data_IF_228383040784
#
_entry.id   IF_228383040784
#
_cell.length_a   1.000
_cell.length_b   1.000
_cell.length_c   1.000
_cell.angle_alpha   90.00
_cell.angle_beta   90.00
_cell.angle_gamma   90.00
#
_symmetry.space_group_name_H-M   'P 1'
#
loop_
_entity.id
_entity.type
_entity.pdbx_description
1 polymer ?
#
# COMPACT_ATOMS: atom_id res chain seq x y z
N UNK A 1 14.00 -35.23 23.87
CA UNK A 1 13.82 -34.02 23.41
C UNK A 1 14.57 -34.08 22.08
N UNK A 2 13.94 -33.55 21.12
CA UNK A 2 14.32 -33.63 19.57
C UNK A 2 14.77 -31.94 18.61
N UNK A 3 15.21 -31.95 18.00
CA UNK A 3 15.46 -31.04 17.10
C UNK A 3 14.93 -30.52 16.22
N UNK A 4 13.80 -29.33 15.95
CA UNK A 4 12.82 -28.73 15.26
C UNK A 4 13.82 -29.44 13.50
N UNK A 5 12.78 -30.15 12.60
CA UNK A 5 13.10 -30.66 11.23
C UNK A 5 13.08 -29.28 10.13
N UNK A 6 13.21 -28.44 10.28
CA UNK A 6 12.43 -27.50 9.74
C UNK A 6 14.09 -26.93 9.16
N UNK A 7 14.03 -26.31 7.62
CA UNK A 7 14.88 -25.17 7.24
C UNK A 7 14.76 -24.05 7.20
N UNK A 8 15.30 -22.61 7.57
CA UNK A 8 15.29 -21.51 7.65
C UNK A 8 15.44 -20.94 6.00
N UNK A 9 14.93 -19.58 5.92
CA UNK A 9 14.85 -19.37 4.79
C UNK A 9 16.78 -19.14 4.28
N UNK A 10 17.49 -20.04 4.53
CA UNK A 10 18.85 -19.80 4.59
C UNK A 10 19.50 -20.80 4.18
N UNK A 11 18.49 -21.63 4.22
CA UNK A 11 19.32 -23.48 3.81
C UNK A 11 19.58 -23.62 4.65
N UNK A 12 19.80 -23.09 6.05
CA UNK A 12 20.66 -24.01 7.60
C UNK A 12 19.15 -24.69 8.63
N UNK A 13 19.33 -25.83 9.09
CA UNK A 13 18.77 -26.34 10.03
C UNK A 13 18.43 -25.58 10.98
N UNK A 14 16.87 -25.79 11.28
CA UNK A 14 16.37 -24.62 12.42
C UNK A 14 16.84 -25.45 13.69
N UNK A 15 17.69 -24.92 14.50
CA UNK A 15 18.19 -25.11 15.63
C UNK A 15 17.15 -24.65 17.20
N UNK A 16 16.49 -25.06 16.51
CA UNK A 16 15.22 -24.72 17.84
C UNK A 16 15.12 -26.46 18.59
N UNK A 17 15.03 -26.61 19.91
CA UNK A 17 14.89 -27.67 20.70
C UNK A 17 13.42 -27.68 20.83
N UNK A 18 12.69 -28.99 20.62
CA UNK A 18 11.34 -29.73 21.14
C UNK A 18 11.08 -29.92 22.12
N UNK A 19 10.11 -29.43 22.83
CA UNK A 19 10.32 -30.33 24.60
C UNK A 19 9.51 -31.43 24.61
N UNK A 20 8.75 -32.19 23.78
CA UNK A 20 8.32 -33.30 23.38
C UNK A 20 9.07 -33.81 21.58
N UNK A 21 8.93 -35.09 21.88
CA UNK A 21 9.57 -36.31 21.22
C UNK A 21 8.58 -36.11 19.97
N UNK A 22 7.45 -36.39 20.08
CA UNK A 22 6.23 -36.77 19.44
C UNK A 22 6.28 -34.98 18.10
N UNK A 23 7.05 -33.89 18.61
CA UNK A 23 6.57 -32.84 17.74
C UNK A 23 7.86 -32.64 16.92
N UNK A 24 7.62 -33.03 15.42
CA UNK A 24 8.66 -32.94 14.76
C UNK A 24 9.14 -31.39 14.07
N UNK A 25 8.84 -30.07 14.29
CA UNK A 25 8.46 -29.09 13.87
C UNK A 25 8.22 -28.02 14.62
N UNK A 26 8.98 -26.96 15.21
CA UNK A 26 8.68 -25.87 15.69
C UNK A 26 7.82 -24.95 15.05
N UNK A 27 7.20 -23.87 15.98
CA UNK A 27 5.80 -23.13 15.61
C UNK A 27 6.25 -22.11 14.50
N UNK A 28 7.57 -21.82 13.84
CA UNK A 28 7.80 -21.04 12.81
C UNK A 28 8.03 -22.10 11.08
N UNK A 29 7.90 -23.48 11.80
CA UNK A 29 8.39 -24.56 10.47
C UNK A 29 7.07 -25.46 10.26
N UNK A 30 5.74 -25.49 11.29
CA UNK A 30 4.61 -26.09 11.34
C UNK A 30 4.06 -26.18 9.54
N UNK A 31 4.73 -25.16 9.04
CA UNK A 31 3.49 -25.54 7.42
C UNK A 31 4.93 -26.33 6.55
N UNK A 32 5.82 -26.41 7.48
CA UNK A 32 6.93 -27.61 6.42
C UNK A 32 6.87 -29.09 7.05
N UNK A 33 5.64 -28.86 7.65
CA UNK A 33 5.44 -30.75 7.99
C UNK A 33 3.90 -30.94 7.01
N UNK A 34 3.61 -30.21 6.30
CA UNK A 34 2.44 -30.22 5.67
C UNK A 34 2.96 -30.80 3.96
N UNK A 35 4.02 -30.02 4.01
CA UNK A 35 4.77 -30.04 2.24
C UNK A 35 5.43 -31.31 2.12
N UNK A 36 5.39 -32.50 2.86
CA UNK A 36 6.04 -33.86 2.50
C UNK A 36 5.35 -34.45 2.20
N UNK A 37 3.99 -34.89 2.09
CA UNK A 37 2.80 -35.44 1.60
C UNK A 37 2.91 -35.70 0.49
N UNK A 38 2.89 -34.09 -0.40
CA UNK A 38 2.35 -34.22 -1.77
C UNK A 38 3.58 -34.19 -2.51
N UNK A 39 4.42 -35.78 -2.56
CA UNK A 39 5.42 -36.12 -3.87
C UNK A 39 5.22 -37.48 -3.95
N UNK A 40 4.07 -37.33 -4.83
CA UNK A 40 3.48 -38.72 -5.29
C UNK A 40 2.73 -38.61 -6.17
N UNK A 41 2.10 -37.63 -7.29
CA UNK A 41 1.31 -37.62 -8.29
C UNK A 41 1.59 -36.41 -9.38
N UNK A 42 2.81 -36.57 -9.76
CA UNK A 42 2.94 -35.35 -11.23
C UNK A 42 1.64 -35.00 -12.23
N UNK A 43 0.60 -34.62 -12.18
CA UNK A 43 0.20 -34.19 -13.56
C UNK A 43 -1.53 -33.20 -13.16
N UNK A 44 -1.36 -31.98 -13.39
CA UNK A 44 -2.44 -31.23 -13.56
C UNK A 44 -2.54 -30.20 -12.52
N UNK A 45 -1.98 -28.93 -12.70
CA UNK A 45 -2.14 -27.63 -11.28
C UNK A 45 -3.48 -27.33 -11.92
N UNK A 46 -4.38 -27.60 -10.43
CA UNK A 46 -5.19 -26.71 -10.47
C UNK A 46 -4.48 -25.55 -9.95
N UNK A 47 -4.42 -24.19 -10.18
CA UNK A 47 -4.43 -23.18 -10.00
C UNK A 47 -5.01 -22.97 -8.18
N UNK A 48 -3.50 -22.72 -7.29
CA UNK A 48 -3.73 -22.95 -5.64
C UNK A 48 -4.82 -21.73 -5.49
N UNK A 49 -6.17 -22.38 -4.32
CA UNK A 49 -6.59 -21.98 -3.77
C UNK A 49 -5.91 -20.75 -3.53
N UNK A 50 -5.83 -19.06 -3.77
CA UNK A 50 -5.70 -17.85 -2.97
C UNK A 50 -6.96 -17.58 -2.43
N UNK A 51 -6.78 -18.07 -1.01
CA UNK A 51 -6.78 -17.58 0.35
C UNK A 51 -8.03 -15.99 0.15
N UNK A 52 -9.11 -16.38 0.45
CA UNK A 52 -10.29 -15.16 0.23
C UNK A 52 -9.67 -14.01 1.70
N UNK A 53 -8.62 -13.26 1.72
CA UNK A 53 -8.03 -12.86 2.81
C UNK A 53 -9.18 -11.34 2.75
N UNK A 54 -9.72 -11.46 2.97
CA UNK A 54 -10.88 -10.41 3.96
C UNK A 54 -10.33 -8.94 4.54
N UNK A 55 -10.37 -7.86 3.96
CA UNK A 55 -9.74 -6.80 4.89
C UNK A 55 -10.36 -5.32 3.93
N UNK A 56 -9.80 -4.66 4.08
CA UNK A 56 -9.71 -2.92 3.47
C UNK A 56 -8.46 -2.67 2.47
N UNK A 57 -9.04 -2.00 1.07
CA UNK A 57 -7.93 -1.20 0.35
C UNK A 57 -8.41 -0.05 1.07
N UNK A 58 -7.44 0.47 1.32
CA UNK A 58 -7.08 2.51 1.50
C UNK A 58 -6.12 3.09 0.71
N UNK A 59 -6.35 4.20 0.44
CA UNK A 59 -5.37 5.18 -0.02
C UNK A 59 -4.93 5.89 0.94
N UNK A 60 -3.78 6.47 0.68
CA UNK A 60 -3.20 7.73 1.47
C UNK A 60 -2.01 8.32 1.03
N UNK A 61 -1.57 9.40 1.40
CA UNK A 61 -0.83 10.18 0.88
C UNK A 61 0.41 10.41 2.30
N UNK A 62 1.26 12.17 1.69
CA UNK A 62 2.06 12.77 2.55
C UNK A 62 0.88 13.65 3.02
N UNK A 63 1.26 13.81 4.16
CA UNK A 63 0.15 14.93 4.88
C UNK A 63 0.45 16.67 4.41
N UNK A 64 1.02 16.53 4.45
CA UNK A 64 1.43 17.99 3.59
C UNK A 64 0.79 18.44 1.92
N UNK A 65 1.00 17.29 1.69
CA UNK A 65 0.34 17.22 -0.10
C UNK A 65 -1.45 17.69 -0.38
N UNK A 66 -2.45 17.16 0.98
CA UNK A 66 -3.74 17.64 1.24
C UNK A 66 -3.92 18.87 1.58
N UNK A 67 -2.88 19.67 2.08
CA UNK A 67 -3.18 21.26 2.25
C UNK A 67 -3.76 22.16 0.38
N UNK A 68 -4.37 23.04 0.69
CA UNK A 68 -4.88 24.17 -0.49
C UNK A 68 -3.56 24.14 -1.33
N UNK A 69 -2.61 24.78 -0.17
CA UNK A 69 -1.29 25.18 -0.61
C UNK A 69 -0.34 24.63 -0.24
N UNK A 70 0.12 23.15 -0.96
CA UNK A 70 0.84 21.98 -0.70
C UNK A 70 2.39 22.96 -0.83
N UNK A 71 3.03 22.59 0.11
CA UNK A 71 4.60 23.07 0.02
C UNK A 71 5.15 22.25 -0.57
N UNK A 72 6.00 22.77 -1.05
CA UNK A 72 7.42 22.18 -1.66
C UNK A 72 8.66 21.56 -1.04
N UNK A 73 8.61 19.79 -0.75
CA UNK A 73 9.83 19.66 0.23
C UNK A 73 10.90 19.05 -0.77
N UNK A 74 12.13 19.89 -0.59
CA UNK A 74 13.03 19.53 -1.09
C UNK A 74 13.74 17.88 -1.41
N UNK A 75 13.36 17.34 -0.28
CA UNK A 75 13.71 15.82 0.00
C UNK A 75 12.42 14.62 -1.13
N UNK A 76 11.95 15.40 -1.70
CA UNK A 76 10.54 14.59 -2.36
C UNK A 76 11.02 14.90 -3.34
N UNK A 77 11.18 13.97 -4.15
CA UNK A 77 11.91 13.65 -5.41
C UNK A 77 11.40 12.63 -6.12
N UNK A 78 11.04 12.51 -7.45
CA UNK A 78 10.38 11.63 -8.48
C UNK A 78 11.43 11.18 -9.39
N UNK A 79 11.84 9.54 -8.91
CA UNK A 79 13.14 8.90 -9.69
C UNK A 79 12.29 8.70 -11.26
N UNK A 80 12.82 8.28 -12.39
CA UNK A 80 12.68 7.71 -13.42
C UNK A 80 12.32 6.20 -13.14
N UNK A 81 11.93 5.62 -13.82
CA UNK A 81 11.81 3.97 -13.85
C UNK A 81 12.59 3.22 -14.05
N UNK A 82 13.63 3.23 -13.33
CA UNK A 82 14.88 2.22 -13.40
C UNK A 82 14.50 0.73 -13.28
N UNK A 83 15.15 -0.07 -14.44
CA UNK A 83 14.95 -1.71 -14.53
C UNK A 83 15.54 -2.38 -13.10
N UNK A 84 16.45 -1.83 -12.84
CA UNK A 84 17.12 -2.00 -11.09
C UNK A 84 16.53 -1.28 -10.47
N UNK A 85 16.05 -2.07 -9.21
CA UNK A 85 15.10 -1.51 -8.14
C UNK A 85 16.31 -0.09 -7.28
N UNK A 86 17.11 0.35 -7.91
CA UNK A 86 17.98 1.13 -7.79
C UNK A 86 17.71 2.66 -8.30
N UNK A 87 17.50 4.05 -7.39
CA UNK A 87 17.23 5.14 -7.48
C UNK A 87 18.37 5.79 -8.42
N UNK A 88 18.51 6.12 -9.21
CA UNK A 88 19.74 7.20 -9.79
C UNK A 88 19.12 8.41 -9.35
N UNK A 89 19.99 8.89 -8.42
CA UNK A 89 19.88 10.34 -7.75
C UNK A 89 19.62 11.34 -8.98
N UNK A 90 20.86 11.31 -9.70
CA UNK A 90 21.01 12.03 -10.51
C UNK A 90 20.35 12.23 -12.06
N UNK A 91 19.11 11.38 -12.00
CA UNK A 91 18.19 10.90 -12.73
C UNK A 91 16.27 11.56 -12.10
N UNK A 92 16.91 12.95 -10.70
CA UNK A 92 15.41 12.76 -10.21
C UNK A 92 15.30 14.21 -10.37
N UNK A 93 13.64 14.12 -10.64
CA UNK A 93 13.55 15.51 -10.63
C UNK A 93 12.32 15.82 -9.37
N UNK A 94 12.61 16.99 -8.88
CA UNK A 94 11.82 17.85 -7.84
C UNK A 94 10.22 17.54 -7.98
N UNK A 95 9.32 17.34 -7.19
CA UNK A 95 7.97 16.71 -7.39
C UNK A 95 7.30 18.59 -7.19
N UNK A 96 6.69 18.73 -7.73
CA UNK A 96 5.42 19.73 -7.92
C UNK A 96 4.62 19.60 -7.42
N UNK A 97 4.44 19.80 -6.45
CA UNK A 97 2.62 19.37 -5.45
C UNK A 97 1.23 20.47 -6.20
N UNK A 98 1.93 21.14 -6.61
CA UNK A 98 0.69 22.10 -7.30
C UNK A 98 -0.75 22.08 -8.66
N UNK A 99 -0.08 21.02 -8.91
CA UNK A 99 -0.90 20.17 -10.06
C UNK A 99 -1.23 18.81 -9.95
N UNK A 100 -0.28 18.13 -8.99
CA UNK A 100 0.09 16.66 -9.09
C UNK A 100 -0.26 16.52 -7.64
N UNK A 101 -0.65 14.75 -6.71
CA UNK A 101 -0.53 14.62 -5.63
C UNK A 101 0.48 13.32 -5.92
N UNK A 102 0.90 12.90 -5.03
CA UNK A 102 1.18 11.62 -4.85
C UNK A 102 0.38 10.64 -4.05
N UNK A 103 -0.29 9.52 -4.40
CA UNK A 103 -0.81 8.77 -3.61
C UNK A 103 -0.10 6.85 -3.66
N UNK A 104 -1.06 6.88 -2.36
CA UNK A 104 -0.34 5.15 -2.50
C UNK A 104 -1.35 4.39 -2.37
N UNK A 105 -2.09 3.25 -2.67
CA UNK A 105 -2.74 2.89 -2.29
C UNK A 105 -2.53 1.27 -2.11
N UNK A 106 -3.03 0.60 -0.89
CA UNK A 106 -2.40 -0.50 -0.18
C UNK A 106 -3.46 -0.88 0.25
N UNK A 107 -3.60 -2.62 0.63
CA UNK A 107 -4.48 -3.53 1.33
C UNK A 107 -4.33 -4.33 2.96
N UNK A 108 -4.99 -4.34 3.71
CA UNK A 108 -4.95 -4.75 4.80
C UNK A 108 -6.15 -5.52 5.50
N UNK A 109 -5.46 -6.73 6.29
CA UNK A 109 -6.61 -7.17 6.62
C UNK A 109 -6.68 -7.02 8.18
N UNK A 110 -6.10 -5.35 9.09
CA UNK A 110 -6.59 -4.67 10.03
C UNK A 110 -7.29 -3.66 9.49
N UNK A 111 -7.54 -2.41 10.53
CA UNK A 111 -7.83 -1.17 9.95
C UNK A 111 -6.90 -0.37 9.08
N UNK A 112 -7.49 0.22 8.30
CA UNK A 112 -6.43 1.40 7.70
C UNK A 112 -5.64 2.18 8.50
N UNK A 113 -6.13 2.82 9.24
CA UNK A 113 -5.92 4.01 10.41
C UNK A 113 -4.55 3.21 11.07
N UNK A 114 -4.76 1.41 11.94
CA UNK A 114 -3.54 0.96 12.15
C UNK A 114 -2.42 0.41 11.31
N UNK A 115 -2.80 0.16 10.06
CA UNK A 115 -1.88 0.01 9.04
C UNK A 115 -0.80 1.32 8.68
N UNK A 116 -1.60 2.43 8.67
CA UNK A 116 -0.88 3.98 8.26
C UNK A 116 -0.14 4.03 9.25
N UNK A 117 -0.21 3.55 10.42
CA UNK A 117 0.85 3.75 11.97
C UNK A 117 1.54 3.44 12.04
N UNK A 118 1.74 2.08 11.16
CA UNK A 118 2.66 1.36 11.38
C UNK A 118 4.07 1.67 9.99
N UNK A 119 3.00 1.92 8.92
CA UNK A 119 3.65 3.01 8.31
C UNK A 119 4.67 3.70 8.47
N UNK A 120 3.77 4.82 9.26
CA UNK A 120 4.32 6.00 9.97
C UNK A 120 5.58 5.62 10.51
N UNK A 121 5.38 4.77 11.53
CA UNK A 121 6.44 3.88 12.67
C UNK A 121 7.49 4.04 11.85
N UNK A 122 7.35 2.78 10.47
CA UNK A 122 8.52 2.25 9.71
C UNK A 122 9.66 3.79 9.09
N UNK A 123 8.84 4.06 8.27
CA UNK A 123 9.36 5.33 7.61
C UNK A 123 9.50 6.60 7.82
N UNK A 124 9.10 6.90 9.29
CA UNK A 124 9.31 8.45 10.10
C UNK A 124 9.03 9.37 9.20
N UNK A 125 7.56 8.95 8.31
CA UNK A 125 6.84 10.11 7.30
C UNK A 125 5.96 9.98 8.48
N UNK A 126 5.02 11.59 7.82
CA UNK A 126 3.86 11.83 7.90
C UNK A 126 2.91 11.76 6.59
N UNK A 127 2.25 10.23 7.10
CA UNK A 127 1.28 10.27 5.83
C UNK A 127 -0.33 10.52 6.39
N UNK A 128 -1.29 10.25 6.12
CA UNK A 128 -2.54 10.37 6.07
C UNK A 128 -3.84 9.24 5.21
N UNK A 129 -4.73 8.93 5.68
CA UNK A 129 -5.66 8.13 4.91
C UNK A 129 -6.18 9.47 3.84
N UNK A 130 -6.71 8.99 2.80
CA UNK A 130 -7.76 9.76 1.65
C UNK A 130 -9.01 9.06 1.82
N UNK A 131 -10.41 9.76 2.23
CA UNK A 131 -11.01 9.54 2.07
C UNK A 131 -12.23 10.23 1.15
N UNK A 132 -13.33 9.96 0.49
CA UNK A 132 -13.71 10.15 -0.45
C UNK A 132 -14.37 11.97 0.73
N UNK A 133 -14.66 12.55 1.80
CA UNK A 133 -14.46 13.81 2.29
C UNK A 133 -13.13 14.75 1.71
N UNK A 134 -12.10 14.06 2.29
CA UNK A 134 -10.86 14.38 1.86
C UNK A 134 -10.67 15.52 0.27
N UNK A 135 -11.24 14.77 -0.72
CA UNK A 135 -11.11 15.02 -1.85
C UNK A 135 -11.21 16.22 -2.34
N UNK A 136 -12.46 16.90 -1.53
CA UNK A 136 -12.75 18.56 -1.94
C UNK A 136 -11.13 19.48 -1.18
N UNK A 137 -10.58 18.97 -0.29
CA UNK A 137 -9.27 19.47 0.00
C UNK A 137 -8.27 19.34 -0.61
N UNK A 138 -8.28 18.09 -1.48
CA UNK A 138 -7.16 18.07 -2.86
C UNK A 138 -7.33 18.72 -3.74
N UNK A 139 -8.44 19.07 -4.03
CA UNK A 139 -8.65 19.62 -5.81
C UNK A 139 -8.69 20.92 -5.66
N UNK A 140 -8.01 21.40 -4.79
CA UNK A 140 -8.84 23.15 -4.68
C UNK A 140 -7.48 24.20 -5.52
N UNK A 141 -7.69 24.31 -6.68
CA UNK A 141 -7.37 25.30 -8.01
C UNK A 141 -8.55 26.71 -7.47
N UNK A 142 -7.52 27.81 -7.94
CA UNK A 142 -8.06 28.46 -8.10
C UNK A 142 -9.96 29.12 -9.01
N UNK A 143 -9.85 27.84 -9.93
CA UNK A 143 -10.65 28.55 -10.72
C UNK A 143 -11.99 27.71 -10.34
N UNK A 144 -12.08 26.53 -9.48
CA UNK A 144 -12.72 25.40 -8.81
C UNK A 144 -13.94 26.11 -7.91
N UNK A 145 -13.98 27.54 -7.61
CA UNK A 145 -14.80 28.36 -6.29
C UNK A 145 -16.01 27.37 -6.49
N UNK A 146 -16.38 26.87 -7.21
CA UNK A 146 -18.12 26.31 -7.95
C UNK A 146 -17.86 25.02 -6.89
N UNK A 147 -16.73 24.21 -6.80
CA UNK A 147 -16.59 22.55 -5.67
C UNK A 147 -16.21 23.41 -4.33
N UNK A 148 -16.05 24.71 -4.39
CA UNK A 148 -15.83 25.15 -2.66
C UNK A 148 -17.17 25.45 -2.52
N UNK A 149 -18.12 25.89 -3.53
CA UNK A 149 -19.47 26.23 -2.85
C UNK A 149 -20.32 25.15 -3.05
N UNK A 150 -19.70 23.45 -3.35
CA UNK A 150 -20.90 22.30 -3.57
C UNK A 150 -19.97 21.61 -2.19
N UNK A 151 -18.92 21.98 -1.49
CA UNK A 151 -18.57 21.94 0.09
C UNK A 151 -19.37 22.38 0.38
N UNK A 152 -19.35 23.76 0.89
CA UNK A 152 -20.71 24.74 1.71
C UNK A 152 -22.04 23.97 1.51
N UNK A 153 -22.39 22.97 -0.11
CA UNK A 153 -23.42 22.86 -0.01
C UNK A 153 -23.65 21.24 0.05
N UNK A 154 -22.22 20.90 1.12
CA UNK A 154 -22.26 19.62 1.89
C UNK A 154 -23.41 18.90 2.73
N UNK A 155 -23.90 19.95 3.22
CA UNK A 155 -25.28 20.11 4.14
C UNK A 155 -26.74 19.37 2.81
N UNK A 156 -26.43 19.11 1.63
CA UNK A 156 -27.45 19.22 0.67
C UNK A 156 -26.84 18.41 -0.53
N UNK A 157 -27.31 16.88 0.04
CA UNK A 157 -26.28 15.64 -0.67
C UNK A 157 -26.92 15.46 -2.02
N UNK A 158 -26.13 15.53 -2.88
CA UNK A 158 -26.05 14.83 -4.34
C UNK A 158 -25.20 13.83 -4.05
N UNK A 159 -24.84 12.98 -3.00
CA UNK A 159 -23.36 12.04 -3.32
C UNK A 159 -23.15 11.05 -4.31
N UNK A 160 -22.34 10.93 -4.61
CA UNK A 160 -21.49 9.83 -5.27
C UNK A 160 -21.79 9.05 -4.21
N UNK A 161 -22.64 7.31 -4.27
CA UNK A 161 -23.09 6.07 -3.47
C UNK A 161 -21.79 5.38 -3.52
N UNK A 162 -20.30 5.83 -2.48
CA UNK A 162 -19.26 5.10 -2.02
C UNK A 162 -19.84 3.70 -1.19
N UNK A 163 -20.82 2.92 -1.74
CA UNK A 163 -21.78 2.27 -1.22
C UNK A 163 -21.00 1.39 -0.23
N UNK A 164 -19.35 0.86 -0.90
CA UNK A 164 -18.44 -0.37 0.19
C UNK A 164 -17.38 0.58 0.79
N UNK A 165 -17.63 1.78 0.98
CA UNK A 165 -16.86 2.48 1.85
C UNK A 165 -16.92 2.43 3.30
N UNK A 166 -16.13 2.08 3.85
CA UNK A 166 -16.50 2.50 5.67
C UNK A 166 -15.69 3.42 6.33
N UNK A 167 -16.59 4.34 6.47
CA UNK A 167 -16.44 5.66 6.97
C UNK A 167 -15.62 5.76 8.42
N UNK A 168 -15.65 4.32 9.33
CA UNK A 168 -15.36 4.37 10.11
C UNK A 168 -14.26 3.90 10.57
N UNK A 169 -14.05 3.04 9.17
CA UNK A 169 -12.39 2.38 9.63
C UNK A 169 -11.99 3.04 8.24
N UNK A 170 -12.01 4.18 7.35
CA UNK A 170 -11.71 4.83 6.58
C UNK A 170 -10.79 3.86 5.37
N UNK A 171 -12.13 2.82 4.50
CA UNK A 171 -11.22 2.29 3.56
C UNK A 171 -12.24 1.83 3.17
N UNK A 172 -12.23 0.71 1.98
CA UNK A 172 -13.24 -0.16 0.81
C UNK A 172 -13.53 -1.38 1.45
N UNK A 173 -14.16 -2.29 2.06
CA UNK A 173 -14.06 -3.75 2.53
C UNK A 173 -14.10 -4.49 1.24
N UNK A 174 -13.36 -5.47 1.24
CA UNK A 174 -13.32 -6.24 0.24
C UNK A 174 -13.12 -7.47 0.68
N UNK A 175 -13.43 -8.63 0.07
CA UNK A 175 -12.84 -10.35 0.27
C UNK A 175 -11.73 -10.51 0.02
N UNK A 176 -11.60 -10.38 -1.11
CA UNK A 176 -10.30 -10.54 -2.15
C UNK A 176 -9.09 -9.13 -1.66
N UNK A 177 -9.02 -8.81 -0.79
CA UNK A 177 -8.27 -7.82 -0.89
C UNK A 177 -6.44 -7.57 -1.38
N UNK A 178 -6.41 -8.72 -1.85
CA UNK A 178 -4.85 -8.42 -2.42
C UNK A 178 -5.38 -8.66 -3.75
N UNK A 179 -6.05 -9.25 -4.35
CA UNK A 179 -6.40 -9.44 -5.88
C UNK A 179 -6.79 -8.04 -6.42
N UNK A 180 -7.99 -7.73 -5.25
CA UNK A 180 -8.06 -5.79 -5.64
C UNK A 180 -6.86 -4.92 -5.67
N UNK A 181 -6.30 -4.75 -4.42
CA UNK A 181 -5.39 -4.42 -4.69
C UNK A 181 -4.30 -4.19 -6.41
N UNK A 182 -4.33 -5.62 -6.46
CA UNK A 182 -3.10 -5.83 -7.65
C UNK A 182 -4.08 -5.42 -9.23
N UNK A 183 -5.35 -5.43 -9.02
CA UNK A 183 -6.16 -5.11 -10.02
C UNK A 183 -5.85 -3.48 -10.38
N UNK A 184 -6.13 -2.58 -9.10
CA UNK A 184 -6.05 -1.31 -9.06
C UNK A 184 -4.71 -0.52 -9.36
N UNK A 185 -3.46 -1.47 -8.71
CA UNK A 185 -2.23 -0.81 -9.84
C UNK A 185 -1.75 -0.95 -10.88
N UNK A 186 -2.78 -1.97 -11.20
CA UNK A 186 -2.81 -2.16 -12.94
C UNK A 186 -2.99 -1.16 -13.55
N UNK A 187 -4.30 -1.28 -12.77
CA UNK A 187 -5.48 0.17 -13.78
C UNK A 187 -4.73 1.58 -13.98
N UNK A 188 -3.75 2.08 -12.40
CA UNK A 188 -3.22 3.32 -11.85
C UNK A 188 -2.07 3.47 -12.65
N UNK A 189 -1.25 2.42 -12.96
CA UNK A 189 -0.19 2.21 -13.57
C UNK A 189 -0.17 2.13 -15.37
N UNK A 190 -1.07 1.73 -15.84
CA UNK A 190 -1.79 2.06 -17.53
C UNK A 190 -2.21 3.99 -17.43
N UNK A 191 -2.61 4.27 -16.19
CA UNK A 191 -3.38 5.53 -16.19
C UNK A 191 -2.01 6.90 -15.82
N UNK A 192 -1.57 6.84 -14.76
CA UNK A 192 -0.76 7.68 -14.07
C UNK A 192 0.83 7.14 -14.09
N UNK A 193 0.80 6.60 -14.54
CA UNK A 193 2.55 5.62 -14.68
C UNK A 193 2.71 5.16 -13.00
N UNK A 194 3.84 5.14 -12.82
CA UNK A 194 4.18 4.89 -11.03
C UNK A 194 5.23 5.55 -10.84
N UNK A 195 5.52 5.72 -9.54
CA UNK A 195 7.03 6.24 -9.22
C UNK A 195 7.61 5.54 -8.29
N UNK A 196 8.86 5.90 -7.39
CA UNK A 196 9.93 5.00 -6.80
C UNK A 196 10.19 6.81 -6.19
N UNK A 197 9.34 6.32 -4.60
CA UNK A 197 10.12 7.46 -3.67
C UNK A 197 10.71 7.19 -2.60
N UNK A 198 12.34 8.40 -2.82
CA UNK A 198 13.10 8.16 -1.48
C UNK A 198 12.14 8.55 -0.28
N UNK A 199 12.89 7.80 0.69
CA UNK A 199 12.28 7.89 1.87
C UNK A 199 13.86 7.69 3.11
N UNK A 200 14.05 9.01 3.44
CA UNK A 200 14.90 8.87 4.20
C UNK A 200 14.97 8.15 5.60
N UNK A 201 13.28 7.88 6.51
CA UNK A 201 13.79 7.22 7.40
C UNK A 201 13.66 5.59 6.96
N UNK A 202 13.70 4.82 5.61
CA UNK A 202 13.92 3.57 5.20
C UNK A 202 15.35 3.54 4.94
N UNK A 203 16.40 4.30 4.45
CA UNK A 203 17.70 4.09 4.05
C UNK A 203 18.13 2.93 4.38
N UNK A 204 18.47 2.35 5.68
CA UNK A 204 18.53 1.13 6.86
C UNK A 204 17.72 -0.15 5.83
N UNK A 205 16.54 0.16 6.13
CA UNK A 205 15.63 -1.06 6.03
C UNK A 205 15.24 -1.77 4.75
N UNK A 206 15.21 -1.12 4.03
CA UNK A 206 14.89 -1.19 2.26
C UNK A 206 15.20 -0.38 1.40
N UNK A 207 16.75 0.12 1.26
CA UNK A 207 17.45 0.84 0.53
C UNK A 207 16.94 2.04 0.46
N UNK A 208 16.32 2.51 1.01
CA UNK A 208 15.32 4.30 1.12
C UNK A 208 14.66 4.35 -0.13
N UNK A 209 13.64 2.93 -0.66
CA UNK A 209 12.80 3.03 -1.78
C UNK A 209 11.50 2.92 -1.24
N UNK A 210 10.84 3.58 -1.14
CA UNK A 210 9.13 3.10 -1.59
C UNK A 210 9.04 2.86 -2.88
N UNK A 211 8.17 1.97 -3.40
CA UNK A 211 7.60 1.80 -4.55
C UNK A 211 6.11 2.02 -4.18
N UNK A 212 5.51 1.81 -5.66
CA UNK A 212 4.35 1.95 -6.25
C UNK A 212 3.83 3.08 -5.50
N UNK A 213 4.32 4.22 -5.88
CA UNK A 213 3.54 5.58 -5.87
C UNK A 213 2.90 5.91 -6.79
N UNK A 214 1.55 6.73 -7.27
CA UNK A 214 1.08 6.91 -8.08
C UNK A 214 1.04 8.46 -8.21
N UNK A 215 1.79 9.06 -9.59
CA UNK A 215 1.33 10.82 -9.81
C UNK A 215 -0.15 10.96 -10.56
N UNK A 216 -0.60 11.49 -9.33
CA UNK A 216 -2.07 11.83 -9.91
C UNK A 216 -2.39 13.37 -9.98
N UNK A 217 -3.10 13.54 -11.48
CA UNK A 217 -3.20 15.04 -11.18
C UNK A 217 -4.54 15.35 -10.17
N UNK A 218 -4.27 16.57 -9.57
CA UNK A 218 -5.43 16.49 -8.49
C UNK A 218 -6.52 16.52 -8.52
N UNK A 219 -6.68 17.15 -9.96
CA UNK A 219 -8.35 16.63 -11.29
C UNK A 219 -8.68 15.56 -11.17
N UNK A 220 -8.16 14.84 -10.86
CA UNK A 220 -7.99 12.79 -11.33
C UNK A 220 -8.52 12.75 -10.32
N UNK A 221 -8.52 12.84 -8.87
CA UNK A 221 -8.35 12.14 -7.80
C UNK A 221 -9.47 12.11 -7.59
N UNK A 222 -10.38 12.50 -7.99
CA UNK A 222 -12.11 11.61 -7.90
C UNK A 222 -12.12 10.06 -8.88
N UNK A 223 -11.55 10.22 -9.79
CA UNK A 223 -11.80 9.48 -10.53
C UNK A 223 -10.50 8.18 -10.12
N UNK A 224 -9.98 8.04 -9.36
CA UNK A 224 -8.91 7.11 -7.95
C UNK A 224 -9.94 6.14 -7.46
N UNK A 225 -11.50 6.65 -7.07
CA UNK A 225 -12.13 6.14 -6.18
C UNK A 225 -13.45 5.67 -6.44
#
# INVERSE_FOLDING_TARGET
MGQCNGITKNGRRCRIILADDGIKYCRYHKTQDCARVSVASARATPKTNQSTVSGYIYIFTLAHLISPKPRKQGWLRIAEPSPDNVIDYTRSSEFRPKHDILIKVGYTSITPLKRLRQWKDHCKQHFVLLTPDTLSSVICSKRDKMECLIHEFRGLKLGHDYSQFDYQKCGFRTERAYDAEQKIHKILRKGYGFGKLYCDGCKTSSSGVHKEWFLVPRKDIKLVF
#
